data_IF_131836182656
#
_entry.id   IF_131836182656
#
_cell.length_a   1.000
_cell.length_b   1.000
_cell.length_c   1.000
_cell.angle_alpha   90.00
_cell.angle_beta   90.00
_cell.angle_gamma   90.00
#
_symmetry.space_group_name_H-M   'P 1'
#
loop_
_entity.id
_entity.type
_entity.pdbx_description
1 polymer ?
#
# COMPACT_ATOMS: atom_id res chain seq x y z
N UNK A 1 -41.73 43.99 1.07
CA UNK A 1 -43.34 42.87 0.85
C UNK A 1 -42.51 41.87 0.18
N UNK A 2 -41.76 41.05 -0.54
CA UNK A 2 -41.28 40.53 -1.04
C UNK A 2 -42.01 39.66 -2.26
N UNK A 3 -41.90 40.71 -3.72
CA UNK A 3 -42.28 39.87 -4.93
C UNK A 3 -41.09 39.09 -6.21
N UNK A 4 -41.85 38.37 -6.71
CA UNK A 4 -41.43 37.68 -8.17
C UNK A 4 -41.86 38.33 -8.99
N UNK A 5 -40.96 39.17 -9.92
CA UNK A 5 -41.43 39.41 -11.03
C UNK A 5 -41.06 38.15 -12.59
N UNK A 6 -42.23 37.29 -13.49
CA UNK A 6 -41.87 36.48 -13.80
C UNK A 6 -41.72 36.67 -15.15
N UNK A 7 -41.62 37.58 -15.50
CA UNK A 7 -41.44 37.93 -17.56
C UNK A 7 -41.44 39.59 -17.14
N UNK A 8 -40.05 39.99 -17.46
CA UNK A 8 -39.52 41.69 -17.81
C UNK A 8 -40.62 42.66 -19.13
N UNK A 9 -41.07 43.73 -18.37
CA UNK A 9 -42.49 43.80 -18.98
C UNK A 9 -42.73 45.82 -18.18
N UNK A 10 -42.53 46.74 -19.09
CA UNK A 10 -42.65 48.23 -19.15
C UNK A 10 -44.26 48.00 -18.91
N UNK A 11 -44.61 49.11 -17.44
CA UNK A 11 -46.24 49.19 -17.43
C UNK A 11 -46.37 51.14 -17.80
N UNK A 12 -47.33 51.58 -18.36
CA UNK A 12 -47.69 52.52 -18.27
C UNK A 12 -48.53 53.32 -17.29
N UNK A 13 -47.90 54.32 -16.83
CA UNK A 13 -48.60 54.64 -15.43
C UNK A 13 -49.72 55.72 -15.93
N UNK A 14 -50.71 56.01 -14.60
CA UNK A 14 -51.70 56.71 -15.07
C UNK A 14 -51.46 58.34 -15.63
N UNK A 15 -50.31 58.66 -15.14
CA UNK A 15 -49.55 59.88 -14.94
C UNK A 15 -48.89 60.14 -16.21
N UNK A 16 -48.92 59.07 -17.28
CA UNK A 16 -48.38 59.21 -18.18
C UNK A 16 -46.60 58.72 -18.34
N UNK A 17 -46.35 58.81 -16.88
CA UNK A 17 -45.32 58.05 -16.88
C UNK A 17 -44.78 56.25 -17.22
N UNK A 18 -43.65 56.02 -17.47
CA UNK A 18 -43.46 54.74 -17.63
C UNK A 18 -42.73 53.45 -16.29
N UNK A 19 -42.75 52.46 -16.12
CA UNK A 19 -42.20 51.91 -14.91
C UNK A 19 -41.61 50.52 -15.86
N UNK A 20 -40.20 50.28 -15.71
CA UNK A 20 -39.81 48.62 -15.94
C UNK A 20 -39.71 47.62 -14.74
N UNK A 21 -40.67 46.71 -14.94
CA UNK A 21 -40.42 45.65 -14.58
C UNK A 21 -39.21 44.41 -14.93
N UNK A 22 -38.58 44.26 -14.08
CA UNK A 22 -36.84 43.77 -14.20
C UNK A 22 -37.94 41.99 -13.85
N UNK A 23 -37.19 40.93 -14.51
CA UNK A 23 -37.47 39.70 -14.09
C UNK A 23 -36.25 39.30 -13.08
N UNK A 24 -37.00 38.88 -11.86
CA UNK A 24 -35.90 38.69 -10.46
C UNK A 24 -37.23 38.86 -9.08
N UNK A 25 -36.29 38.47 -8.16
CA UNK A 25 -37.30 38.97 -6.89
C UNK A 25 -36.56 40.19 -6.10
N UNK A 26 -37.60 41.03 -5.88
CA UNK A 26 -37.66 42.45 -5.84
C UNK A 26 -38.45 42.92 -4.50
N UNK A 27 -37.69 43.57 -3.52
CA UNK A 27 -38.54 43.51 -2.37
C UNK A 27 -39.44 43.89 -1.38
N UNK A 28 -39.70 45.51 -2.75
CA UNK A 28 -41.03 46.14 -2.85
C UNK A 28 -40.90 46.87 -4.66
N UNK A 29 -42.07 47.36 -4.35
CA UNK A 29 -42.51 47.87 -5.57
C UNK A 29 -43.42 49.46 -5.28
N UNK A 30 -43.11 50.56 -6.17
CA UNK A 30 -44.31 51.67 -5.56
C UNK A 30 -45.76 51.78 -5.62
N UNK A 31 -46.42 52.47 -4.45
CA UNK A 31 -48.02 51.81 -4.87
C UNK A 31 -48.84 52.28 -6.15
N UNK A 32 -48.57 53.02 -6.79
CA UNK A 32 -48.63 53.60 -8.27
C UNK A 32 -48.44 52.06 -9.08
N UNK A 33 -47.31 51.76 -9.18
CA UNK A 33 -47.00 50.76 -9.66
C UNK A 33 -47.31 49.28 -9.40
N UNK A 34 -47.76 48.61 -8.11
CA UNK A 34 -49.15 47.91 -7.22
C UNK A 34 -50.06 47.52 -7.49
N UNK A 35 -50.46 48.82 -7.71
CA UNK A 35 -52.18 49.59 -8.37
C UNK A 35 -52.28 49.24 -9.60
N UNK A 36 -51.15 49.23 -10.77
CA UNK A 36 -51.64 49.37 -12.25
C UNK A 36 -52.41 47.82 -12.27
N UNK A 37 -53.03 47.98 -13.18
CA UNK A 37 -53.82 46.59 -13.43
C UNK A 37 -53.22 45.40 -14.10
N UNK A 38 -52.37 45.80 -14.90
CA UNK A 38 -51.48 45.08 -15.47
C UNK A 38 -50.08 44.16 -14.74
N UNK A 39 -50.32 44.62 -13.10
CA UNK A 39 -49.12 44.36 -12.36
C UNK A 39 -48.74 42.95 -11.95
N UNK A 40 -50.56 42.32 -11.10
CA UNK A 40 -50.87 41.08 -11.05
C UNK A 40 -50.33 40.65 -12.04
N UNK A 41 -50.70 40.58 -13.32
CA UNK A 41 -50.01 39.33 -14.38
C UNK A 41 -48.35 39.10 -14.74
N UNK A 42 -47.28 40.06 -14.30
CA UNK A 42 -45.93 40.11 -14.03
C UNK A 42 -45.39 39.87 -12.77
N UNK A 43 -46.17 40.32 -11.43
CA UNK A 43 -45.49 40.02 -10.40
C UNK A 43 -46.46 39.39 -9.81
N UNK A 44 -45.82 38.34 -8.82
CA UNK A 44 -46.64 37.71 -7.48
C UNK A 44 -45.76 38.06 -6.04
N UNK A 45 -46.78 38.13 -5.01
CA UNK A 45 -46.15 38.26 -4.00
C UNK A 45 -45.52 36.53 -3.70
N UNK A 46 -43.80 37.09 -2.57
CA UNK A 46 -43.31 36.18 -2.37
C UNK A 46 -43.44 36.29 -0.81
N UNK A 47 -44.22 35.03 -0.57
CA UNK A 47 -43.66 34.68 0.72
C UNK A 47 -42.82 34.05 1.58
N UNK A 48 -41.98 35.13 1.97
CA UNK A 48 -40.56 34.78 2.40
C UNK A 48 -40.42 34.13 3.62
N UNK A 49 -41.49 33.80 4.50
CA UNK A 49 -41.47 33.43 5.91
C UNK A 49 -41.30 32.07 5.86
N UNK A 50 -41.68 30.90 4.53
CA UNK A 50 -41.27 29.96 4.59
C UNK A 50 -40.37 29.39 3.94
N UNK A 51 -39.35 30.25 3.52
CA UNK A 51 -37.97 29.81 2.92
C UNK A 51 -37.30 29.88 4.76
N UNK A 52 -37.33 30.54 5.35
CA UNK A 52 -36.48 30.98 6.43
C UNK A 52 -36.06 29.59 7.27
N UNK A 53 -37.59 28.67 7.45
CA UNK A 53 -37.50 27.12 7.84
C UNK A 53 -36.91 26.36 7.27
N UNK A 54 -37.31 26.44 5.90
CA UNK A 54 -36.40 25.52 4.88
C UNK A 54 -35.24 25.39 4.84
N UNK A 55 -34.07 26.57 4.86
CA UNK A 55 -33.04 27.23 5.35
C UNK A 55 -32.29 26.29 6.49
N UNK A 56 -33.17 26.68 7.72
CA UNK A 56 -32.89 26.65 9.00
C UNK A 56 -32.76 24.94 9.03
N UNK A 57 -33.65 24.05 8.81
CA UNK A 57 -33.50 22.71 8.67
C UNK A 57 -32.49 22.46 7.99
N UNK A 58 -32.28 22.50 7.01
CA UNK A 58 -30.84 22.39 6.08
C UNK A 58 -29.85 22.48 6.30
N UNK A 59 -29.73 23.48 6.89
CA UNK A 59 -28.08 24.08 7.57
C UNK A 59 -27.94 23.55 8.83
N UNK A 60 -29.26 22.86 9.59
CA UNK A 60 -28.83 22.13 10.75
C UNK A 60 -28.59 20.39 10.02
N UNK A 61 -29.57 19.99 9.18
CA UNK A 61 -29.08 18.60 8.82
C UNK A 61 -27.57 18.50 8.43
N UNK A 62 -27.33 19.39 7.42
CA UNK A 62 -25.79 19.84 7.01
C UNK A 62 -24.74 19.99 8.01
N UNK A 63 -24.59 20.75 9.23
CA UNK A 63 -24.15 20.81 9.96
C UNK A 63 -24.28 19.66 10.86
N UNK A 64 -25.15 18.68 11.04
CA UNK A 64 -24.86 17.33 11.62
C UNK A 64 -24.09 16.36 10.76
N UNK A 65 -24.31 16.20 9.17
CA UNK A 65 -23.22 15.74 8.65
C UNK A 65 -22.04 16.25 8.65
N UNK A 66 -21.36 17.44 8.61
CA UNK A 66 -19.98 17.68 8.60
C UNK A 66 -19.65 16.93 10.08
N UNK A 67 -20.09 17.17 11.11
CA UNK A 67 -19.77 16.84 12.52
C UNK A 67 -19.68 15.31 12.22
N UNK A 68 -20.08 14.63 11.48
CA UNK A 68 -20.66 12.77 11.30
C UNK A 68 -19.05 12.78 10.69
N UNK A 69 -18.99 13.24 9.32
CA UNK A 69 -17.67 13.11 8.58
C UNK A 69 -16.28 13.43 9.27
N UNK A 70 -16.53 14.65 9.91
CA UNK A 70 -15.45 14.84 10.55
C UNK A 70 -14.87 13.71 11.62
N UNK A 71 -16.00 13.23 13.05
CA UNK A 71 -15.50 11.74 13.40
C UNK A 71 -15.14 10.88 12.49
N UNK A 72 -15.80 10.52 11.11
CA UNK A 72 -15.77 9.48 10.54
C UNK A 72 -14.24 9.37 10.21
N UNK A 73 -13.77 10.62 9.69
CA UNK A 73 -12.25 11.32 9.03
C UNK A 73 -11.38 10.75 10.44
N UNK A 74 -11.07 11.32 11.84
CA UNK A 74 -10.58 10.93 12.44
C UNK A 74 -10.57 9.35 13.31
N UNK A 75 -11.65 8.94 13.08
CA UNK A 75 -11.80 7.67 13.19
C UNK A 75 -10.76 6.33 12.12
N UNK A 76 -10.72 7.41 10.85
CA UNK A 76 -9.75 6.52 9.73
C UNK A 76 -8.64 7.03 9.81
N UNK A 77 -8.23 8.10 10.04
CA UNK A 77 -6.63 8.43 10.77
C UNK A 77 -6.16 7.92 11.84
N UNK A 78 -7.19 7.37 13.07
CA UNK A 78 -6.21 6.57 13.79
C UNK A 78 -6.44 5.13 13.53
N UNK A 79 -6.92 4.97 12.65
CA UNK A 79 -7.12 3.41 11.62
C UNK A 79 -5.76 3.40 11.10
N UNK A 80 -4.95 4.34 10.21
CA UNK A 80 -4.25 4.17 9.43
C UNK A 80 -2.73 4.42 10.83
N UNK A 81 -2.83 5.10 11.45
CA UNK A 81 -1.77 5.28 12.47
C UNK A 81 -1.81 3.54 13.32
N UNK A 82 -2.67 3.32 13.27
CA UNK A 82 -2.52 1.63 14.34
C UNK A 82 -2.24 0.62 12.65
N UNK A 83 -2.70 0.90 11.60
CA UNK A 83 -1.92 -0.02 10.64
C UNK A 83 -0.40 0.09 9.92
N UNK A 84 -0.11 1.24 10.16
CA UNK A 84 1.49 2.16 10.00
C UNK A 84 2.28 1.29 11.30
N UNK A 85 2.17 1.13 12.17
CA UNK A 85 2.69 0.23 13.71
C UNK A 85 2.56 -1.18 13.29
N UNK A 86 1.89 -1.93 12.57
CA UNK A 86 1.45 -3.22 12.25
C UNK A 86 2.28 -3.49 11.17
N UNK A 87 2.26 -2.67 10.02
CA UNK A 87 3.06 -2.33 9.23
C UNK A 87 4.63 -2.60 9.27
N UNK A 88 5.11 -1.83 10.30
CA UNK A 88 6.97 -1.51 10.69
C UNK A 88 7.00 -2.74 11.49
N UNK A 89 6.09 -3.53 12.55
CA UNK A 89 6.72 -4.85 13.07
C UNK A 89 6.17 -5.46 12.13
N UNK A 90 5.55 -6.08 11.23
CA UNK A 90 5.46 -7.48 10.44
C UNK A 90 6.94 -7.15 9.52
N UNK A 91 7.57 -6.33 9.22
CA UNK A 91 8.96 -5.75 8.51
C UNK A 91 9.85 -5.98 9.48
N UNK A 92 9.81 -5.38 10.59
CA UNK A 92 10.66 -6.51 11.45
C UNK A 92 11.04 -8.10 11.47
N UNK A 93 9.82 -8.36 11.67
CA UNK A 93 9.26 -9.68 11.71
C UNK A 93 10.10 -10.44 10.28
N UNK A 94 9.79 -10.14 9.24
CA UNK A 94 10.27 -10.56 7.87
C UNK A 94 11.95 -10.62 8.37
N UNK A 95 12.53 -9.15 8.19
CA UNK A 95 13.95 -9.61 8.42
C UNK A 95 14.58 -10.38 9.38
N UNK A 96 13.64 -10.66 10.88
CA UNK A 96 14.30 -11.32 11.09
C UNK A 96 14.07 -13.03 10.93
N UNK A 97 12.81 -13.40 10.46
CA UNK A 97 12.78 -14.65 9.57
C UNK A 97 14.06 -14.82 8.48
N UNK A 98 14.41 -13.63 7.67
CA UNK A 98 15.25 -13.61 6.88
C UNK A 98 16.94 -14.33 7.46
N UNK A 99 17.07 -13.25 8.60
CA UNK A 99 18.46 -14.22 8.85
C UNK A 99 18.30 -15.22 9.38
N UNK A 100 17.02 -16.09 10.11
CA UNK A 100 17.14 -17.11 10.80
C UNK A 100 17.22 -18.06 9.83
N UNK A 101 16.51 -17.65 8.53
CA UNK A 101 16.96 -18.86 7.27
C UNK A 101 18.18 -18.82 6.52
N UNK A 102 18.96 -17.28 6.79
CA UNK A 102 20.51 -17.67 6.20
C UNK A 102 20.89 -18.10 6.99
N UNK A 103 21.09 -18.22 8.57
CA UNK A 103 21.54 -18.99 9.47
C UNK A 103 21.21 -20.44 9.55
N UNK A 104 19.90 -20.90 9.12
CA UNK A 104 19.43 -22.46 8.88
C UNK A 104 20.31 -22.94 7.94
N UNK A 105 20.23 -22.12 6.47
CA UNK A 105 21.32 -22.49 5.03
C UNK A 105 22.85 -22.63 5.65
N UNK A 106 23.22 -21.77 6.49
CA UNK A 106 24.72 -22.21 6.54
C UNK A 106 24.99 -23.25 7.51
N UNK A 107 24.16 -23.72 8.44
CA UNK A 107 23.88 -24.63 9.37
C UNK A 107 23.75 -25.88 8.83
N UNK A 108 22.97 -26.14 7.61
CA UNK A 108 22.88 -27.35 6.67
C UNK A 108 24.32 -26.94 6.18
N UNK A 109 24.90 -26.81 5.23
CA UNK A 109 25.73 -26.72 4.61
C UNK A 109 27.13 -26.96 5.66
N UNK A 110 27.19 -26.88 6.85
CA UNK A 110 28.26 -26.97 7.76
C UNK A 110 27.99 -28.17 8.05
N UNK A 111 26.66 -28.85 8.07
CA UNK A 111 26.29 -30.38 8.50
C UNK A 111 26.65 -30.95 7.87
N UNK A 112 26.12 -30.83 6.26
CA UNK A 112 26.94 -31.58 4.69
C UNK A 112 28.34 -31.80 4.84
N UNK A 113 29.60 -30.50 4.95
CA UNK A 113 30.77 -30.88 5.41
C UNK A 113 31.26 -31.75 6.39
N UNK A 114 30.65 -32.15 7.42
CA UNK A 114 30.60 -32.73 8.68
C UNK A 114 30.43 -34.15 8.37
N UNK A 115 28.91 -34.27 7.04
CA UNK A 115 28.84 -35.83 7.07
C UNK A 115 29.95 -36.13 5.77
N UNK A 116 30.36 -35.34 5.01
CA UNK A 116 31.74 -35.86 4.49
C UNK A 116 32.65 -36.06 4.76
N UNK A 117 33.20 -35.71 5.63
CA UNK A 117 34.39 -35.27 6.75
C UNK A 117 34.40 -37.08 7.31
N UNK A 118 32.68 -37.07 8.07
CA UNK A 118 32.50 -38.72 8.73
C UNK A 118 32.85 -39.89 7.53
N UNK A 119 32.68 -39.53 6.46
CA UNK A 119 32.43 -40.95 5.55
C UNK A 119 34.01 -41.04 4.89
N UNK A 120 34.56 -40.18 4.72
CA UNK A 120 36.22 -40.33 4.48
C UNK A 120 37.02 -40.54 5.15
N UNK A 121 36.44 -40.12 6.65
CA UNK A 121 36.79 -41.17 8.04
C UNK A 121 36.38 -42.66 8.34
N UNK A 122 35.93 -42.66 7.95
CA UNK A 122 34.95 -44.29 7.76
C UNK A 122 35.51 -45.11 6.71
N UNK A 123 36.05 -44.61 5.48
CA UNK A 123 37.04 -45.26 4.72
C UNK A 123 37.95 -46.36 5.48
N UNK A 124 38.05 -47.57 5.22
CA UNK A 124 39.22 -48.70 5.12
C UNK A 124 40.58 -48.01 4.73
N UNK A 125 41.90 -48.15 5.57
CA UNK A 125 42.92 -47.46 5.13
C UNK A 125 43.15 -48.63 4.59
N UNK A 126 43.14 -48.89 3.39
CA UNK A 126 43.76 -49.97 2.40
C UNK A 126 44.34 -49.00 1.28
N UNK A 127 46.09 -48.59 1.33
CA UNK A 127 46.72 -48.19 0.27
C UNK A 127 48.19 -48.06 1.35
N UNK A 128 48.83 -48.73 1.54
CA UNK A 128 50.20 -49.20 1.77
C UNK A 128 50.55 -50.43 1.88
N UNK A 129 50.69 -51.53 1.40
CA UNK A 129 52.33 -52.22 1.29
C UNK A 129 51.74 -53.32 -0.03
N UNK A 130 52.17 -52.87 -1.20
CA UNK A 130 52.70 -53.40 -2.16
C UNK A 130 54.00 -53.86 -2.10
N UNK A 131 54.77 -54.78 -1.27
CA UNK A 131 56.11 -54.86 -0.64
C UNK A 131 56.63 -55.51 -0.11
N UNK A 132 56.19 -56.73 0.08
CA UNK A 132 56.63 -57.98 -0.18
C UNK A 132 56.11 -59.56 -0.65
N UNK A 133 56.91 -59.63 -1.75
CA UNK A 133 57.61 -60.82 -2.54
C UNK A 133 58.80 -60.89 -1.81
N UNK A 134 58.87 -62.45 -1.39
CA UNK A 134 60.07 -62.68 -1.15
C UNK A 134 60.39 -63.14 -0.07
N UNK A 135 60.67 -64.04 0.94
CA UNK A 135 61.67 -64.27 1.84
C UNK A 135 60.86 -65.62 2.40
N UNK A 136 60.92 -67.01 1.99
CA UNK A 136 60.69 -68.34 2.55
C UNK A 136 62.36 -69.10 2.08
N UNK A 137 62.95 -69.40 3.23
CA UNK A 137 64.06 -69.95 3.06
C UNK A 137 63.98 -71.69 2.21
N UNK A 138 64.71 -72.01 1.47
CA UNK A 138 65.10 -73.22 1.35
C UNK A 138 66.83 -73.37 1.17
N UNK A 139 67.53 -74.31 2.25
CA UNK A 139 69.06 -74.34 2.05
C UNK A 139 68.92 -76.40 1.66
N UNK A 140 69.78 -76.16 0.92
CA UNK A 140 70.51 -77.34 0.72
C UNK A 140 71.58 -77.45 -1.40
N UNK A 141 72.67 -77.42 -0.69
CA UNK A 141 73.26 -78.64 -1.69
C UNK A 141 74.16 -77.88 -2.79
N UNK A 142 75.04 -77.35 -2.97
CA UNK A 142 76.30 -77.71 -4.10
C UNK A 142 76.25 -77.18 -5.62
N UNK A 143 77.52 -76.81 -4.78
CA UNK A 143 78.91 -76.66 -6.09
C UNK A 143 78.65 -76.81 -7.70
N UNK A 144 79.30 -75.24 -8.00
CA UNK A 144 80.72 -75.52 -8.84
C UNK A 144 80.31 -74.04 -9.53
N UNK A 145 81.38 -73.39 -9.58
CA UNK A 145 82.80 -72.86 -10.26
C UNK A 145 82.15 -72.13 -11.78
N UNK A 146 82.29 -70.99 -11.72
CA UNK A 146 83.38 -70.47 -12.58
C UNK A 146 83.07 -68.91 -13.30
N UNK A 147 83.52 -67.96 -13.23
CA UNK A 147 84.13 -67.09 -14.05
C UNK A 147 83.43 -65.57 -14.60
N UNK A 148 84.01 -64.48 -14.10
CA UNK A 148 84.60 -63.74 -14.95
C UNK A 148 83.52 -62.65 -15.61
N UNK A 149 83.31 -60.90 -15.67
CA UNK A 149 84.23 -60.41 -15.49
C UNK A 149 83.13 -58.80 -15.65
N UNK A 150 83.71 -57.92 -15.09
CA UNK A 150 83.71 -56.55 -15.62
C UNK A 150 82.58 -56.13 -16.96
N UNK A 151 82.26 -54.90 -16.91
CA UNK A 151 82.44 -53.52 -16.01
C UNK A 151 81.06 -52.58 -16.48
N UNK A 152 80.80 -51.53 -16.09
CA UNK A 152 80.93 -50.27 -16.16
C UNK A 152 80.14 -49.94 -17.69
N UNK A 153 78.66 -48.74 -17.41
CA UNK A 153 79.05 -47.48 -17.59
C UNK A 153 78.53 -46.76 -18.69
N UNK A 154 77.55 -45.62 -18.39
CA UNK A 154 77.26 -44.80 -19.73
C UNK A 154 75.98 -45.11 -20.45
#
# INVERSE_FOLDING_TARGET
>A
MTFIVKTAATLRLADGSSFDLVAGMHDDFPANVKNHWAFASYAERVDTSKQDVADQKGTTAAKKQIKQLQEQLKAKDALLDEKEVEIAEQVVNIDQLKARVTELESLAADNEALMARIAELEKPATETDDGSKSRTDKPEGEKKDDKKQQASDS
#
